data_IF_014069445311
#
_entry.id   IF_014069445311
#
_cell.length_a   1.000
_cell.length_b   1.000
_cell.length_c   1.000
_cell.angle_alpha   90.00
_cell.angle_beta   90.00
_cell.angle_gamma   90.00
#
_symmetry.space_group_name_H-M   'P 1'
#
loop_
_entity.id
_entity.type
_entity.pdbx_description
1 polymer ?
#
# COMPACT_ATOMS: atom_id res chain seq x y z
N UNK A 1 -9.05 36.56 -2.12
CA UNK A 1 -10.42 35.81 -2.57
C UNK A 1 -9.94 34.41 -2.40
N UNK A 2 -8.72 33.95 -2.80
CA UNK A 2 -8.03 32.68 -3.11
C UNK A 2 -7.70 32.18 -1.62
N UNK A 3 -7.37 32.84 -0.63
CA UNK A 3 -7.18 32.42 1.16
C UNK A 3 -8.63 32.08 1.75
N UNK A 4 -9.24 32.65 0.89
CA UNK A 4 -10.77 32.53 1.71
C UNK A 4 -11.23 31.38 1.55
N UNK A 5 -10.95 30.98 0.09
CA UNK A 5 -11.64 29.45 -0.72
C UNK A 5 -10.78 27.93 -0.13
N UNK A 6 -9.19 28.99 0.07
CA UNK A 6 -8.37 27.59 0.82
C UNK A 6 -9.23 26.87 2.07
N UNK A 7 -9.13 28.50 3.10
CA UNK A 7 -9.39 28.22 4.55
C UNK A 7 -10.95 27.38 4.31
N UNK A 8 -12.09 27.59 3.52
CA UNK A 8 -13.12 26.75 3.37
C UNK A 8 -12.76 25.50 3.06
N UNK A 9 -11.89 25.05 2.09
CA UNK A 9 -11.48 23.79 2.02
C UNK A 9 -11.17 22.83 3.16
N UNK A 10 -9.82 23.90 3.77
CA UNK A 10 -9.20 23.11 4.94
C UNK A 10 -10.79 22.60 6.18
N UNK A 11 -11.60 23.93 6.54
CA UNK A 11 -12.89 23.55 7.40
C UNK A 11 -13.73 22.42 7.18
N UNK A 12 -13.96 22.31 5.77
CA UNK A 12 -14.66 21.06 5.41
C UNK A 12 -13.60 19.29 5.73
N UNK A 13 -12.43 19.85 5.25
CA UNK A 13 -11.81 18.47 5.86
C UNK A 13 -11.83 18.45 7.20
N UNK A 14 -11.76 19.70 8.21
CA UNK A 14 -11.94 19.23 9.60
C UNK A 14 -13.52 18.69 9.82
N UNK A 15 -14.20 19.00 9.36
CA UNK A 15 -15.77 18.62 9.46
C UNK A 15 -15.55 17.16 9.21
N UNK A 16 -14.94 16.40 8.01
CA UNK A 16 -15.25 15.23 7.57
C UNK A 16 -14.29 14.40 8.27
N UNK A 17 -13.55 15.24 9.31
CA UNK A 17 -12.47 14.06 10.30
C UNK A 17 -13.04 13.96 11.65
N UNK A 18 -13.84 15.46 11.88
CA UNK A 18 -14.77 15.27 13.34
C UNK A 18 -15.63 14.10 13.25
N UNK A 19 -16.60 14.19 11.89
CA UNK A 19 -17.70 13.64 11.53
C UNK A 19 -17.35 11.56 11.94
N UNK A 20 -16.45 11.57 11.19
CA UNK A 20 -15.93 10.02 11.21
C UNK A 20 -14.88 9.70 12.28
N UNK A 21 -14.78 10.34 13.24
CA UNK A 21 -14.31 10.21 14.34
C UNK A 21 -15.39 10.24 15.45
N UNK A 22 -16.78 11.08 15.28
CA UNK A 22 -17.82 10.45 16.21
C UNK A 22 -18.74 9.29 15.57
N UNK A 23 -18.58 8.94 13.85
CA UNK A 23 -18.64 7.67 13.98
C UNK A 23 -18.31 6.26 14.23
N UNK A 24 -16.79 6.69 14.48
CA UNK A 24 -15.90 5.71 15.00
C UNK A 24 -15.92 5.33 16.48
N UNK A 25 -16.11 6.41 17.44
CA UNK A 25 -16.77 6.12 18.94
C UNK A 25 -18.25 5.81 18.91
N UNK A 26 -19.00 5.80 18.00
CA UNK A 26 -20.60 4.98 18.33
C UNK A 26 -20.02 3.86 17.69
N UNK A 27 -19.15 3.26 17.19
CA UNK A 27 -19.01 1.71 16.44
C UNK A 27 -17.83 1.39 17.57
N UNK A 28 -17.02 1.98 18.38
CA UNK A 28 -16.76 1.56 19.96
C UNK A 28 -17.53 1.61 20.69
N UNK A 29 -18.47 2.21 20.95
CA UNK A 29 -19.56 2.17 22.29
C UNK A 29 -20.57 0.64 22.05
N UNK A 30 -20.67 0.37 21.09
CA UNK A 30 -21.37 -0.99 20.12
C UNK A 30 -20.69 -2.18 20.75
N UNK A 31 -18.76 -2.14 20.20
CA UNK A 31 -17.86 -3.42 20.67
C UNK A 31 -17.81 -3.14 22.02
N UNK A 32 -17.62 -2.17 23.09
CA UNK A 32 -17.75 -2.26 24.63
C UNK A 32 -18.82 -2.90 25.07
N UNK A 33 -20.07 -2.34 25.05
CA UNK A 33 -21.28 -3.15 25.10
C UNK A 33 -21.35 -4.39 25.00
N UNK A 34 -20.77 -5.07 23.90
CA UNK A 34 -20.55 -6.97 23.84
C UNK A 34 -19.57 -7.53 24.27
N UNK A 35 -18.53 -6.28 24.61
CA UNK A 35 -17.00 -6.95 25.24
C UNK A 35 -16.27 -7.34 24.03
N UNK A 36 -16.61 -6.67 23.17
CA UNK A 36 -15.81 -7.30 22.02
C UNK A 36 -14.26 -6.56 21.71
N UNK A 37 -13.63 -7.64 22.49
CA UNK A 37 -12.06 -7.30 22.33
C UNK A 37 -10.60 -6.58 21.63
N UNK A 38 -11.46 -7.25 20.47
CA UNK A 38 -11.08 -7.23 18.83
C UNK A 38 -11.02 -5.94 18.54
N UNK A 39 -12.56 -5.35 18.23
CA UNK A 39 -13.32 -4.55 17.61
C UNK A 39 -13.03 -3.07 18.77
N UNK A 40 -12.69 -3.09 19.64
CA UNK A 40 -12.31 -1.79 20.73
C UNK A 40 -11.07 -1.79 19.82
N UNK A 41 -9.85 -2.73 20.02
CA UNK A 41 -8.88 -2.50 19.81
C UNK A 41 -8.13 -2.26 18.26
N UNK A 42 -9.37 -2.50 17.40
CA UNK A 42 -9.75 -1.85 15.99
C UNK A 42 -10.00 -0.31 15.39
N UNK A 43 -11.22 -0.12 16.55
CA UNK A 43 -11.50 1.05 16.47
C UNK A 43 -10.74 2.22 16.93
N UNK A 44 -9.97 1.66 18.26
CA UNK A 44 -9.45 2.60 18.79
C UNK A 44 -8.05 2.98 17.58
N UNK A 45 -7.26 1.89 17.14
CA UNK A 45 -6.54 2.08 16.06
C UNK A 45 -7.14 3.12 14.84
N UNK A 46 -8.13 2.84 14.43
CA UNK A 46 -8.44 3.71 13.45
C UNK A 46 -8.61 5.16 14.05
N UNK A 47 -9.38 5.19 15.29
CA UNK A 47 -9.28 6.70 16.00
C UNK A 47 -8.14 7.09 16.24
N UNK A 48 -7.29 6.68 16.37
CA UNK A 48 -5.80 7.16 16.47
C UNK A 48 -5.09 7.60 15.09
N UNK A 49 -5.50 7.03 13.97
CA UNK A 49 -4.85 7.11 12.90
C UNK A 49 -5.68 8.67 12.14
N UNK A 50 -6.75 8.60 12.96
CA UNK A 50 -7.82 9.76 12.22
C UNK A 50 -7.66 10.77 13.23
N UNK A 51 -6.82 11.24 14.20
CA UNK A 51 -6.74 11.77 14.82
C UNK A 51 -5.59 12.85 14.38
N UNK A 52 -4.49 12.27 13.80
CA UNK A 52 -3.88 12.78 13.41
C UNK A 52 -3.76 13.40 12.03
N UNK A 53 -3.49 15.31 12.36
CA UNK A 53 -3.32 16.23 11.38
C UNK A 53 -2.45 15.84 9.59
N UNK A 54 -1.37 15.07 10.29
CA UNK A 54 -0.42 14.72 8.85
C UNK A 54 -1.19 13.89 7.94
N UNK A 55 -0.42 13.86 6.86
CA UNK A 55 -0.20 12.83 5.88
C UNK A 55 -0.04 11.54 6.59
N UNK A 56 -0.62 10.04 6.63
CA UNK A 56 0.24 8.96 6.69
C UNK A 56 1.32 8.66 6.64
N UNK A 57 2.10 8.16 7.34
CA UNK A 57 3.71 8.46 6.77
C UNK A 57 3.94 6.60 6.36
N UNK A 58 2.97 5.72 7.29
CA UNK A 58 3.20 4.06 6.88
C UNK A 58 2.98 3.89 5.65
N UNK A 59 3.36 2.85 5.50
CA UNK A 59 3.24 2.25 3.79
C UNK A 59 1.49 1.61 3.83
N UNK A 60 1.25 1.71 2.59
CA UNK A 60 0.01 1.02 2.53
C UNK A 60 0.34 -0.26 2.38
N UNK A 61 -1.12 -1.27 3.14
CA UNK A 61 -1.26 -2.58 2.65
C UNK A 61 -1.14 -2.87 1.58
N UNK A 62 0.34 -4.15 1.32
CA UNK A 62 -0.03 -4.41 -0.02
C UNK A 62 -0.86 -5.44 -0.36
N UNK A 63 -1.65 -6.51 0.59
CA UNK A 63 -2.53 -7.34 -0.14
C UNK A 63 -3.98 -6.66 0.09
N UNK A 64 -5.18 -7.31 -0.78
CA UNK A 64 -6.32 -6.52 -0.60
C UNK A 64 -6.71 -6.71 0.44
N UNK A 65 -7.75 -6.13 1.08
CA UNK A 65 -8.57 -6.56 2.03
C UNK A 65 -9.48 -7.93 2.26
N UNK A 66 -9.77 -8.95 2.77
CA UNK A 66 -10.09 -10.31 2.72
C UNK A 66 -11.54 -9.95 2.98
N UNK A 67 -12.65 -10.74 2.28
CA UNK A 67 -13.69 -11.09 2.45
C UNK A 67 -14.44 -11.20 4.12
N UNK A 68 -15.51 -10.65 4.73
CA UNK A 68 -15.23 -10.87 5.80
C UNK A 68 -15.75 -12.50 5.57
N UNK A 69 -15.52 -13.39 6.45
CA UNK A 69 -15.59 -14.92 6.82
C UNK A 69 -17.31 -14.73 7.37
N UNK A 70 -18.16 -15.65 6.18
CA UNK A 70 -19.43 -16.78 7.02
C UNK A 70 -19.74 -17.10 8.20
N UNK A 71 -18.67 -17.53 8.48
CA UNK A 71 -18.73 -18.17 9.96
C UNK A 71 -18.37 -17.25 11.17
N UNK A 72 -18.08 -15.85 10.81
CA UNK A 72 -17.59 -15.01 12.19
C UNK A 72 -19.38 -15.14 12.99
N UNK A 73 -19.27 -14.64 14.35
CA UNK A 73 -20.22 -14.48 15.21
C UNK A 73 -20.74 -13.08 15.06
N UNK A 74 -22.32 -13.04 14.89
CA UNK A 74 -23.13 -11.72 14.39
C UNK A 74 -22.53 -11.06 14.49
N UNK A 75 -21.94 -10.82 16.38
CA UNK A 75 -21.63 -9.59 17.10
C UNK A 75 -20.36 -9.22 16.13
N UNK A 76 -19.58 -10.01 15.52
CA UNK A 76 -17.82 -9.68 14.75
C UNK A 76 -17.94 -9.03 13.96
N UNK A 77 -19.48 -9.90 13.06
CA UNK A 77 -19.41 -9.30 11.61
C UNK A 77 -20.22 -8.13 11.67
N UNK A 78 -21.10 -7.56 12.03
CA UNK A 78 -21.58 -6.35 12.57
C UNK A 78 -20.71 -5.25 12.62
N UNK A 79 -19.89 -5.28 13.41
CA UNK A 79 -18.83 -4.29 13.90
C UNK A 79 -17.65 -4.22 12.67
N UNK A 80 -17.73 -5.39 12.41
CA UNK A 80 -16.68 -5.21 11.22
C UNK A 80 -17.19 -4.61 9.74
N UNK A 81 -18.76 -4.95 9.40
CA UNK A 81 -18.90 -3.98 8.43
C UNK A 81 -19.74 -3.35 8.47
N UNK A 82 -19.91 -2.21 10.06
CA UNK A 82 -19.83 -1.07 9.90
C UNK A 82 -18.67 -0.43 9.71
N UNK A 83 -17.54 -1.11 10.27
CA UNK A 83 -16.22 0.26 10.37
C UNK A 83 -15.85 -0.24 8.77
N UNK A 84 -15.94 -1.04 8.39
CA UNK A 84 -15.47 -0.86 6.69
C UNK A 84 -16.34 -0.35 5.89
N UNK A 85 -17.49 -0.09 5.72
CA UNK A 85 -18.91 0.68 5.59
C UNK A 85 -18.33 1.85 5.58
N UNK A 86 -18.18 2.14 6.95
CA UNK A 86 -18.02 3.54 7.13
C UNK A 86 -16.64 4.04 6.93
N UNK A 87 -15.71 2.92 7.00
CA UNK A 87 -14.53 3.86 6.49
C UNK A 87 -14.20 3.86 4.59
N UNK A 88 -15.22 3.35 4.40
CA UNK A 88 -15.16 3.31 2.71
C UNK A 88 -15.92 5.08 2.26
N UNK A 89 -17.08 5.14 3.02
CA UNK A 89 -17.73 6.24 2.98
C UNK A 89 -17.00 7.88 3.16
N UNK A 90 -15.94 7.70 4.03
CA UNK A 90 -15.41 8.52 4.89
C UNK A 90 -14.13 8.93 3.68
N UNK A 91 -14.09 7.77 3.33
CA UNK A 91 -12.46 7.84 1.93
C UNK A 91 -13.05 7.85 0.88
N UNK A 92 -14.28 8.41 -0.06
CA UNK A 92 -15.21 8.87 -0.78
C UNK A 92 -15.30 10.05 -0.54
N UNK A 93 -15.53 11.05 0.79
CA UNK A 93 -15.69 11.79 0.78
C UNK A 93 -14.47 12.77 0.90
N UNK A 94 -13.50 12.16 1.60
CA UNK A 94 -12.07 12.49 1.47
C UNK A 94 -11.53 12.65 -0.28
N UNK A 95 -11.59 12.03 -1.18
CA UNK A 95 -11.72 11.97 -2.54
C UNK A 95 -11.99 12.83 -3.06
N UNK A 96 -13.37 13.32 -3.10
CA UNK A 96 -14.05 14.06 -3.57
C UNK A 96 -13.70 15.60 -3.18
N UNK A 97 -13.33 15.41 -1.74
CA UNK A 97 -12.58 16.65 -1.28
C UNK A 97 -11.36 17.51 -2.01
N UNK A 98 -10.73 16.32 -2.31
CA UNK A 98 -8.88 16.27 -2.58
C UNK A 98 -9.25 16.81 -4.42
N UNK A 99 -10.36 16.12 -5.14
CA UNK A 99 -10.96 16.99 -6.34
C UNK A 99 -11.08 18.51 -6.59
N UNK A 100 -11.72 18.82 -5.21
CA UNK A 100 -12.02 20.34 -5.22
C UNK A 100 -11.03 21.68 -4.70
N UNK A 101 -9.49 20.26 -3.72
CA UNK A 101 -8.70 21.11 -3.43
C UNK A 101 -8.04 20.93 -4.81
N UNK A 102 -7.49 20.22 -5.84
CA UNK A 102 -6.47 20.27 -6.62
C UNK A 102 -7.25 21.32 -7.57
N UNK A 103 -8.50 21.42 -8.06
CA UNK A 103 -8.90 22.38 -9.22
C UNK A 103 -8.70 23.87 -8.22
N UNK A 104 -8.76 23.89 -6.87
CA UNK A 104 -8.22 25.27 -6.63
C UNK A 104 -6.96 25.36 -6.42
N UNK A 105 -6.21 24.69 -7.26
CA UNK A 105 -4.66 25.18 -7.31
C UNK A 105 -3.74 24.14 -5.79
N UNK A 106 -4.46 23.80 -5.04
CA UNK A 106 -3.31 23.37 -3.83
C UNK A 106 -3.00 21.61 -3.86
N UNK A 107 -2.41 21.62 -5.41
CA UNK A 107 -1.81 20.44 -5.10
C UNK A 107 -1.02 19.68 -3.86
N UNK A 108 -0.45 19.95 -3.22
CA UNK A 108 0.14 19.35 -2.41
C UNK A 108 -1.33 18.96 -1.29
N UNK A 109 -1.95 19.92 -1.00
CA UNK A 109 -3.03 19.30 -0.11
C UNK A 109 -4.09 18.06 -0.38
N UNK A 110 -3.95 18.62 -1.90
CA UNK A 110 -4.85 17.43 -2.83
C UNK A 110 -4.26 15.85 -2.55
N UNK A 111 -2.91 15.97 -3.24
CA UNK A 111 -2.29 14.53 -2.79
C UNK A 111 -2.30 14.12 -1.41
N UNK A 112 -2.40 14.86 -0.23
CA UNK A 112 -2.43 14.57 0.85
C UNK A 112 -3.72 13.62 1.69
N UNK A 113 -4.92 14.15 1.03
CA UNK A 113 -6.29 13.65 0.97
C UNK A 113 -5.95 12.19 0.10
N UNK A 114 -5.49 12.19 -0.96
CA UNK A 114 -5.22 10.96 -1.98
C UNK A 114 -4.77 10.13 -0.62
N UNK A 115 -3.88 10.36 0.06
CA UNK A 115 -3.10 9.38 1.09
C UNK A 115 -3.89 8.96 1.45
N UNK A 116 -4.36 9.87 2.72
CA UNK A 116 -5.36 9.78 3.74
C UNK A 116 -6.96 8.95 3.15
N UNK A 117 -7.04 8.73 1.95
CA UNK A 117 -8.56 7.91 1.55
C UNK A 117 -7.90 6.83 1.15
N UNK A 118 -6.57 6.65 0.62
CA UNK A 118 -5.70 5.31 0.37
C UNK A 118 -5.69 4.53 2.03
N UNK A 119 -5.82 5.19 3.14
CA UNK A 119 -5.13 4.79 4.49
C UNK A 119 -6.69 4.61 5.01
N UNK A 120 -7.42 4.68 5.00
CA UNK A 120 -9.19 4.99 5.35
C UNK A 120 -9.54 3.78 4.28
N UNK A 121 -9.70 3.73 3.67
CA UNK A 121 -9.75 2.46 2.44
C UNK A 121 -8.83 1.93 1.43
N UNK A 122 -8.01 1.08 2.37
CA UNK A 122 -6.55 0.59 1.47
C UNK A 122 -6.95 0.02 -0.54
N UNK A 123 -7.88 -0.49 -0.35
CA UNK A 123 -9.15 -1.45 -1.75
C UNK A 123 -9.39 0.06 -2.65
N UNK A 124 -9.37 1.33 -2.18
CA UNK A 124 -9.54 2.24 -3.15
C UNK A 124 -9.22 2.56 -4.48
N UNK A 125 -9.60 1.88 -6.06
CA UNK A 125 -8.83 1.51 -6.78
C UNK A 125 -8.30 2.96 -7.79
N UNK A 126 -9.13 4.22 -7.00
CA UNK A 126 -8.50 4.82 -7.47
C UNK A 126 -7.74 6.13 -7.18
N UNK A 127 -7.80 5.66 -5.33
CA UNK A 127 -6.87 5.91 -4.69
C UNK A 127 -5.33 5.92 -4.95
N UNK A 128 -5.49 4.11 -5.16
CA UNK A 128 -3.81 3.43 -5.13
C UNK A 128 -3.76 3.72 -6.50
N UNK A 129 -4.76 3.99 -8.08
CA UNK A 129 -4.20 4.61 -8.64
C UNK A 129 -3.26 5.82 -9.28
N UNK A 130 -3.84 6.64 -8.67
CA UNK A 130 -3.01 8.22 -8.39
C UNK A 130 -2.00 7.78 -7.55
N UNK A 131 -1.65 7.11 -6.37
CA UNK A 131 -0.48 6.43 -5.92
C UNK A 131 0.60 6.02 -6.35
N UNK A 132 0.27 5.53 -7.67
CA UNK A 132 1.14 4.44 -8.71
C UNK A 132 0.96 2.96 -8.37
N UNK A 133 -0.20 2.35 -8.27
CA UNK A 133 0.03 1.45 -7.74
C UNK A 133 -1.22 0.79 -8.54
N UNK A 134 -0.98 -0.61 -9.07
CA UNK A 134 -1.99 -1.72 -9.64
C UNK A 134 -2.31 -2.60 -8.94
N UNK A 135 -3.37 -3.19 -9.29
CA UNK A 135 -4.03 -4.60 -9.23
C UNK A 135 -3.45 -5.59 -9.65
N UNK A 136 -2.93 -6.48 -8.97
CA UNK A 136 -2.45 -7.75 -9.24
C UNK A 136 -2.44 -8.91 -9.02
N UNK A 137 -3.92 -9.87 -8.49
CA UNK A 137 -4.64 -11.03 -8.08
C UNK A 137 -4.85 -10.40 -6.77
N UNK A 138 -4.55 -10.44 -5.32
CA UNK A 138 -4.62 -9.91 -4.46
C UNK A 138 -3.78 -8.77 -4.04
N UNK A 139 -3.19 -8.70 -5.12
CA UNK A 139 -2.21 -7.11 -4.10
C UNK A 139 -1.92 -6.27 -5.00
N UNK A 140 -1.55 -5.20 -4.38
CA UNK A 140 -0.79 -4.14 -5.02
C UNK A 140 0.16 -3.58 -5.03
N UNK A 141 0.30 -3.60 -6.14
CA UNK A 141 2.24 -3.48 -6.47
C UNK A 141 2.31 -2.22 -7.05
N UNK A 142 3.15 -1.87 -7.80
CA UNK A 142 3.89 -1.08 -8.93
C UNK A 142 3.28 -1.80 -9.88
N UNK A 143 3.26 -0.75 -11.24
CA UNK A 143 2.77 -1.50 -12.78
C UNK A 143 4.18 -2.11 -13.24
N UNK A 144 5.19 -1.26 -13.09
CA UNK A 144 7.10 -2.66 -13.03
C UNK A 144 7.10 -3.68 -12.31
N UNK A 145 6.14 -3.60 -10.73
CA UNK A 145 6.09 -5.18 -10.52
C UNK A 145 5.16 -5.63 -10.99
N UNK A 146 3.86 -5.46 -11.54
CA UNK A 146 3.08 -6.41 -11.79
C UNK A 146 3.27 -6.70 -13.19
N UNK A 147 4.25 -6.15 -14.32
CA UNK A 147 5.14 -6.26 -15.28
C UNK A 147 6.12 -8.01 -14.98
N UNK A 148 6.73 -7.41 -14.05
CA UNK A 148 8.02 -8.82 -13.61
C UNK A 148 7.10 -9.82 -13.28
N UNK A 149 5.62 -9.83 -12.33
CA UNK A 149 5.01 -10.68 -12.08
C UNK A 149 4.53 -11.58 -13.03
N UNK A 150 3.65 -11.16 -14.03
CA UNK A 150 3.55 -11.54 -15.32
C UNK A 150 4.45 -12.47 -15.75
N UNK A 151 6.16 -11.95 -15.93
CA UNK A 151 6.95 -12.89 -16.26
C UNK A 151 7.42 -14.01 -15.80
N UNK A 152 6.59 -14.40 -14.44
CA UNK A 152 6.50 -15.20 -13.64
C UNK A 152 8.15 -15.02 -12.88
N UNK A 153 8.38 -14.07 -13.04
CA UNK A 153 9.73 -13.10 -12.12
C UNK A 153 8.85 -13.27 -10.32
N UNK A 154 9.45 -13.32 -9.25
CA UNK A 154 9.99 -13.91 -7.61
C UNK A 154 10.69 -12.07 -7.71
N UNK A 155 10.15 -11.36 -6.53
CA UNK A 155 10.91 -10.27 -5.79
C UNK A 155 11.50 -11.23 -4.80
N UNK A 156 13.01 -10.75 -4.54
CA UNK A 156 13.68 -11.37 -3.50
C UNK A 156 14.94 -10.19 -2.89
N UNK A 157 14.80 -9.87 -1.06
CA UNK A 157 15.36 -8.82 -0.79
C UNK A 157 16.96 -8.90 -1.25
N UNK A 158 17.69 -9.78 -1.53
CA UNK A 158 19.35 -9.65 -2.10
C UNK A 158 19.15 -9.57 -3.29
N UNK A 159 18.76 -10.52 -3.74
CA UNK A 159 18.70 -10.84 -5.58
C UNK A 159 17.91 -10.19 -6.46
N UNK A 160 17.27 -9.58 -5.57
CA UNK A 160 16.08 -8.71 -6.65
C UNK A 160 15.11 -9.78 -7.45
N UNK A 161 14.99 -9.32 -9.03
CA UNK A 161 13.80 -9.60 -9.41
C UNK A 161 14.66 -11.64 -9.96
N UNK A 162 13.78 -12.63 -9.63
CA UNK A 162 14.10 -13.95 -10.41
C UNK A 162 13.21 -14.91 -10.91
N UNK A 163 13.53 -15.23 -11.88
CA UNK A 163 13.03 -16.48 -12.07
C UNK A 163 11.95 -17.10 -10.77
N UNK A 164 10.77 -17.06 -10.96
CA UNK A 164 10.06 -17.65 -9.43
C UNK A 164 10.79 -19.10 -9.02
N UNK A 165 11.21 -20.13 -10.45
CA UNK A 165 11.26 -21.44 -10.20
C UNK A 165 12.72 -21.54 -9.60
N UNK A 166 13.92 -20.02 -9.35
CA UNK A 166 15.15 -20.27 -8.92
C UNK A 166 15.08 -19.55 -8.03
N UNK A 167 14.19 -19.41 -7.07
CA UNK A 167 14.72 -18.82 -5.53
C UNK A 167 14.88 -19.62 -4.50
N UNK A 168 14.09 -20.57 -4.63
CA UNK A 168 15.01 -22.10 -3.82
C UNK A 168 16.31 -22.55 -3.62
N UNK A 169 16.90 -22.21 -4.92
CA UNK A 169 17.92 -22.76 -5.16
C UNK A 169 19.04 -21.27 -4.75
N UNK A 170 18.66 -20.00 -5.17
CA UNK A 170 19.18 -19.07 -4.79
C UNK A 170 19.18 -18.92 -3.16
N UNK A 171 18.37 -19.20 -2.34
CA UNK A 171 18.37 -19.33 -0.97
C UNK A 171 19.28 -20.47 -0.81
N UNK A 172 19.38 -21.38 -1.48
CA UNK A 172 20.34 -22.36 -0.99
C UNK A 172 22.36 -22.49 -1.34
N UNK A 173 22.11 -20.98 -1.55
CA UNK A 173 23.48 -20.92 -2.42
C UNK A 173 23.68 -21.19 -3.21
N UNK A 174 22.76 -21.26 -4.46
CA UNK A 174 22.95 -21.66 -5.69
C UNK A 174 22.71 -20.22 -6.63
N UNK A 175 24.00 -20.52 -7.81
CA UNK A 175 23.38 -19.14 -8.41
C UNK A 175 23.32 -19.85 -9.99
N UNK A 176 22.75 -19.03 -11.22
CA UNK A 176 22.34 -19.35 -12.25
C UNK A 176 23.08 -18.87 -13.39
N UNK A 177 24.55 -19.35 -13.43
CA UNK A 177 25.46 -18.58 -14.93
C UNK A 177 25.49 -19.07 -16.05
N UNK A 178 25.05 -18.50 -17.24
CA UNK A 178 25.45 -18.94 -18.49
C UNK A 178 24.92 -20.11 -18.25
N UNK A 179 23.39 -20.49 -17.76
CA UNK A 179 22.62 -21.61 -18.49
C UNK A 179 23.08 -22.94 -17.42
N UNK A 180 23.84 -22.14 -16.23
CA UNK A 180 24.48 -23.92 -15.47
C UNK A 180 24.41 -22.87 -14.05
N UNK A 181 23.94 -24.48 -12.61
CA UNK A 181 24.05 -24.17 -11.78
C UNK A 181 25.64 -24.00 -11.10
N UNK A 182 25.86 -23.15 -10.42
CA UNK A 182 27.29 -22.82 -9.84
C UNK A 182 26.88 -22.67 -8.36
N UNK A 183 27.81 -22.94 -7.60
CA UNK A 183 28.10 -21.78 -6.02
C UNK A 183 28.23 -20.46 -6.39
N UNK A 184 28.01 -19.80 -4.99
CA UNK A 184 28.07 -18.48 -4.61
C UNK A 184 29.56 -18.09 -5.14
N UNK A 185 30.37 -18.63 -4.99
CA UNK A 185 31.74 -18.77 -4.53
C UNK A 185 32.17 -18.81 -5.87
N UNK A 186 31.70 -19.85 -6.56
CA UNK A 186 32.22 -19.85 -8.29
C UNK A 186 31.56 -18.85 -8.98
N UNK A 187 30.36 -18.35 -8.79
CA UNK A 187 29.68 -17.25 -9.58
C UNK A 187 30.92 -15.71 -9.67
N UNK A 188 30.82 -15.90 -7.94
CA UNK A 188 31.81 -14.42 -7.20
C UNK A 188 33.55 -14.59 -8.18
N UNK A 189 33.98 -16.05 -8.29
CA UNK A 189 34.90 -15.93 -8.89
C UNK A 189 35.26 -15.62 -10.58
N UNK A 190 34.25 -16.32 -11.11
CA UNK A 190 33.63 -16.01 -12.86
C UNK A 190 33.93 -14.81 -13.17
N UNK A 191 33.18 -14.08 -12.14
CA UNK A 191 32.64 -12.44 -12.58
C UNK A 191 33.43 -11.42 -11.98
N UNK A 192 34.91 -12.00 -11.65
CA UNK A 192 36.19 -11.12 -11.78
C UNK A 192 36.67 -10.92 -12.43
N UNK A 193 36.24 -11.81 -14.02
CA UNK A 193 36.35 -11.25 -15.18
C UNK A 193 35.57 -10.64 -15.88
N UNK A 194 35.81 -9.19 -16.11
CA UNK A 194 34.76 -8.20 -17.07
C UNK A 194 34.09 -8.35 -18.06
N UNK A 195 34.40 -9.40 -18.44
CA UNK A 195 33.86 -10.07 -19.35
C UNK A 195 32.61 -10.48 -18.91
N UNK A 196 32.12 -11.30 -17.70
CA UNK A 196 31.48 -11.73 -17.22
C UNK A 196 30.92 -11.31 -16.15
N UNK A 197 30.73 -9.66 -16.14
CA UNK A 197 29.76 -9.01 -15.58
C UNK A 197 28.75 -8.90 -15.41
N UNK A 198 28.18 -8.52 -14.09
CA UNK A 198 26.36 -8.03 -14.37
C UNK A 198 26.43 -7.25 -15.68
N UNK A 199 25.22 -7.60 -16.05
CA UNK A 199 24.70 -6.29 -16.88
C UNK A 199 23.45 -6.29 -16.38
N UNK A 200 23.58 -4.62 -16.55
CA UNK A 200 21.60 -4.40 -15.95
C UNK A 200 21.39 -3.05 -17.04
N UNK A 201 19.85 -3.34 -17.53
CA UNK A 201 19.41 -3.02 -18.82
C UNK A 201 18.53 -2.22 -18.19
N UNK A 202 18.73 -0.39 -18.44
CA UNK A 202 17.43 0.33 -18.12
C UNK A 202 17.13 0.53 -19.79
N UNK A 203 16.12 1.43 -19.91
CA UNK A 203 15.27 1.98 -21.22
C UNK A 203 16.60 3.13 -21.81
N UNK A 204 17.51 3.56 -21.26
CA UNK A 204 18.70 4.42 -21.42
C UNK A 204 20.25 4.29 -21.40
N UNK A 205 20.07 3.07 -20.45
CA UNK A 205 21.55 2.86 -19.90
C UNK A 205 21.61 1.22 -19.85
N UNK A 206 23.23 0.88 -20.30
CA UNK A 206 23.71 -0.01 -19.98
C UNK A 206 24.49 -0.17 -19.01
N UNK A 207 24.42 -0.36 -17.61
CA UNK A 207 24.88 -0.28 -16.64
C UNK A 207 26.12 -1.98 -16.83
N UNK A 208 27.72 -1.93 -16.74
CA UNK A 208 28.27 -3.05 -16.42
C UNK A 208 28.99 -2.98 -15.44
N UNK A 209 29.04 -3.88 -14.71
CA UNK A 209 29.61 -4.11 -12.89
C UNK A 209 30.29 -5.20 -12.84
N UNK A 210 31.45 -5.57 -12.53
CA UNK A 210 32.00 -6.60 -11.54
C UNK A 210 31.83 -6.72 -10.15
N UNK A 211 31.37 -5.68 -9.32
CA UNK A 211 30.81 -5.50 -7.89
C UNK A 211 29.39 -5.75 -7.64
N UNK A 212 28.90 -6.66 -6.53
CA UNK A 212 27.94 -7.27 -5.99
C UNK A 212 27.90 -6.19 -4.78
#
# INVERSE_FOLDING_TARGET
RADNRLELLRSQHVKLRNDHLVALNKIKLFCTQRNLADGIQAVDAAIRSAAGTAAPTAPLPETVTPELSPDLPAAERQWQSQLRTHRRRHAQALFLLSRRVLKAGHTSFAYNLVRQTAACDPDSRTARRLLGFVRHGNRWVTPFASQQLRRRLAWHETFGWLPAAHVERYKTGQRYFKRRWVSADREAELRRDFRNAWEVRTDHYLVKTNHS
#
